data_IF_824765270889
#
_entry.id   IF_824765270889
#
_cell.length_a   1.000
_cell.length_b   1.000
_cell.length_c   1.000
_cell.angle_alpha   90.00
_cell.angle_beta   90.00
_cell.angle_gamma   90.00
#
_symmetry.space_group_name_H-M   'P 1'
#
loop_
_entity.id
_entity.type
_entity.pdbx_description
1 polymer ?
#
# COMPACT_ATOMS: atom_id res chain seq x y z
N UNK A 1 13.30 -15.36 -47.06
CA UNK A 1 13.05 -15.48 -45.40
C UNK A 1 14.00 -16.21 -44.18
N UNK A 2 14.82 -15.67 -43.52
CA UNK A 2 15.61 -16.45 -42.56
C UNK A 2 14.73 -16.00 -41.45
N UNK A 3 14.56 -16.87 -40.75
CA UNK A 3 14.23 -16.99 -39.10
C UNK A 3 15.33 -17.32 -38.28
N UNK A 4 15.97 -16.25 -37.54
CA UNK A 4 17.00 -16.84 -36.71
C UNK A 4 16.29 -17.07 -35.23
N UNK A 5 16.72 -18.51 -35.16
CA UNK A 5 16.92 -19.27 -33.83
C UNK A 5 17.51 -18.65 -32.60
N UNK A 6 16.79 -18.48 -31.75
CA UNK A 6 18.35 -18.27 -30.46
C UNK A 6 18.20 -19.36 -29.64
N UNK A 7 18.84 -20.45 -29.28
CA UNK A 7 19.14 -21.59 -28.49
C UNK A 7 19.84 -20.92 -27.07
N UNK A 8 18.52 -20.75 -26.13
CA UNK A 8 18.70 -20.11 -24.54
C UNK A 8 18.06 -21.81 -23.85
N UNK A 9 19.55 -21.83 -23.19
CA UNK A 9 19.58 -23.00 -22.09
C UNK A 9 18.74 -22.19 -20.77
N UNK A 10 17.97 -23.30 -20.77
CA UNK A 10 16.68 -23.37 -19.58
C UNK A 10 17.13 -23.58 -18.54
N UNK A 11 18.17 -24.13 -18.13
CA UNK A 11 18.86 -24.34 -16.98
C UNK A 11 19.07 -23.01 -16.48
N UNK A 12 19.44 -21.96 -16.86
CA UNK A 12 20.66 -21.02 -16.69
C UNK A 12 19.85 -19.56 -16.15
N UNK A 13 18.64 -19.62 -16.80
CA UNK A 13 17.94 -18.40 -17.11
C UNK A 13 16.41 -18.43 -16.04
N UNK A 14 16.42 -17.64 -15.38
CA UNK A 14 15.22 -17.56 -14.94
C UNK A 14 13.78 -16.26 -15.86
N UNK A 15 12.87 -16.59 -15.37
CA UNK A 15 11.85 -15.77 -16.28
C UNK A 15 11.27 -14.38 -14.95
N UNK A 16 11.53 -13.02 -15.97
CA UNK A 16 11.01 -11.97 -14.71
C UNK A 16 10.53 -11.82 -15.69
N UNK A 17 9.19 -11.73 -15.34
CA UNK A 17 7.41 -11.41 -15.47
C UNK A 17 7.21 -9.89 -15.25
N UNK A 18 8.16 -9.25 -14.11
CA UNK A 18 7.63 -8.01 -13.78
C UNK A 18 8.00 -6.56 -14.55
N UNK A 19 7.33 -5.47 -14.75
CA UNK A 19 7.72 -4.66 -15.66
C UNK A 19 9.49 -4.28 -15.58
N UNK A 20 10.25 -4.34 -16.25
CA UNK A 20 11.31 -3.84 -16.34
C UNK A 20 11.71 -3.03 -15.88
N UNK A 21 12.96 -2.45 -14.47
CA UNK A 21 13.59 -1.13 -14.21
C UNK A 21 13.86 -0.89 -15.14
N UNK A 22 15.17 -1.23 -15.62
CA UNK A 22 16.20 -0.74 -16.26
C UNK A 22 15.94 -1.28 -17.88
N UNK A 23 16.06 -0.05 -19.13
CA UNK A 23 16.31 -0.59 -20.76
C UNK A 23 17.69 -1.11 -20.65
N UNK A 24 18.53 -1.66 -20.10
CA UNK A 24 19.60 -2.36 -20.38
C UNK A 24 19.87 -3.37 -20.46
N UNK A 25 18.76 -4.88 -20.44
CA UNK A 25 18.46 -5.57 -20.43
C UNK A 25 17.12 -5.55 -21.25
N UNK A 26 17.24 -6.53 -22.43
CA UNK A 26 15.78 -6.67 -23.04
C UNK A 26 15.16 -8.04 -22.96
N UNK A 27 14.06 -8.10 -21.38
CA UNK A 27 13.57 -8.82 -20.97
C UNK A 27 12.08 -9.10 -21.71
N UNK A 28 12.23 -9.78 -22.16
CA UNK A 28 11.08 -10.70 -23.51
C UNK A 28 9.56 -10.98 -22.53
N UNK A 29 10.06 -11.13 -21.49
CA UNK A 29 9.30 -12.14 -20.15
C UNK A 29 8.35 -10.82 -19.55
N UNK A 30 8.65 -9.50 -19.69
CA UNK A 30 8.68 -8.10 -18.72
C UNK A 30 7.01 -8.04 -19.08
N UNK A 31 6.31 -7.21 -17.84
CA UNK A 31 5.35 -6.87 -18.51
C UNK A 31 4.38 -8.51 -18.80
N UNK A 32 4.42 -9.96 -17.97
CA UNK A 32 3.45 -11.15 -17.93
C UNK A 32 3.16 -11.12 -16.79
N UNK A 33 3.21 -10.93 -15.59
CA UNK A 33 2.69 -10.88 -14.47
C UNK A 33 1.07 -10.49 -14.40
N UNK A 34 0.45 -11.29 -13.30
CA UNK A 34 -0.88 -11.54 -13.03
C UNK A 34 -1.54 -10.49 -12.18
N UNK A 35 0.06 -9.87 -11.39
CA UNK A 35 -0.66 -8.99 -10.21
C UNK A 35 -1.73 -8.11 -10.59
N UNK A 36 -2.14 -7.55 -9.95
CA UNK A 36 -3.56 -6.72 -9.89
C UNK A 36 -2.57 -5.15 -10.18
N UNK A 37 -2.73 -4.33 -11.18
CA UNK A 37 -2.37 -3.41 -11.39
C UNK A 37 -2.68 -2.27 -10.79
N UNK A 38 -3.94 -2.58 -10.01
CA UNK A 38 -4.75 -1.04 -9.45
C UNK A 38 -4.31 -0.92 -8.01
N UNK A 39 -3.69 -2.14 -7.44
CA UNK A 39 -3.60 -2.00 -5.66
C UNK A 39 -2.34 -2.45 -5.96
N UNK A 40 -1.10 -3.80 -6.01
CA UNK A 40 -0.63 -4.48 -6.10
C UNK A 40 0.55 -4.24 -7.51
N UNK A 41 1.66 -4.36 -6.72
CA UNK A 41 3.10 -3.97 -7.62
C UNK A 41 4.00 -5.52 -7.71
N UNK A 42 4.39 -5.91 -8.34
CA UNK A 42 4.91 -7.37 -8.98
C UNK A 42 6.76 -7.34 -8.74
N UNK A 43 7.08 -7.93 -7.75
CA UNK A 43 8.94 -7.88 -7.42
C UNK A 43 9.35 -9.45 -7.83
N UNK A 44 9.80 -9.25 -8.56
CA UNK A 44 10.82 -10.89 -9.65
C UNK A 44 11.82 -11.68 -8.51
N UNK A 45 11.25 -12.95 -8.00
CA UNK A 45 11.81 -13.58 -7.02
C UNK A 45 13.04 -14.84 -8.16
N UNK A 46 14.00 -14.40 -7.96
CA UNK A 46 15.41 -14.87 -8.68
C UNK A 46 15.83 -16.31 -8.25
N UNK A 47 16.24 -17.12 -8.58
CA UNK A 47 16.70 -19.05 -8.21
C UNK A 47 15.89 -19.44 -8.70
N UNK A 48 14.75 -19.59 -9.31
CA UNK A 48 13.63 -20.39 -9.49
C UNK A 48 13.58 -21.55 -10.34
N UNK A 49 14.54 -20.83 -11.71
CA UNK A 49 14.92 -21.51 -12.95
C UNK A 49 13.54 -21.16 -14.02
N UNK A 50 13.30 -21.57 -15.09
CA UNK A 50 12.64 -21.47 -16.09
C UNK A 50 11.33 -22.07 -15.41
N UNK A 51 10.34 -21.39 -15.16
CA UNK A 51 9.44 -21.11 -14.73
C UNK A 51 8.39 -19.96 -14.84
N UNK A 52 7.08 -20.25 -14.85
CA UNK A 52 6.63 -19.48 -14.32
C UNK A 52 5.51 -18.49 -13.25
N UNK A 53 5.46 -17.74 -12.50
CA UNK A 53 4.94 -17.52 -11.09
C UNK A 53 6.31 -17.31 -10.12
N UNK A 54 7.05 -16.78 -10.74
CA UNK A 54 8.73 -17.00 -9.73
C UNK A 54 9.05 -15.32 -9.63
N UNK A 55 7.18 -14.47 -8.84
CA UNK A 55 7.51 -13.38 -8.31
C UNK A 55 6.31 -12.85 -7.33
N UNK A 56 6.15 -12.15 -6.61
CA UNK A 56 5.73 -12.13 -5.46
C UNK A 56 4.47 -10.67 -5.82
N UNK A 57 3.46 -10.78 -5.71
CA UNK A 57 2.26 -9.22 -5.73
C UNK A 57 2.38 -8.27 -4.64
N UNK A 58 3.10 -7.41 -4.73
CA UNK A 58 3.23 -6.73 -2.95
C UNK A 58 2.31 -5.45 -3.30
N UNK A 59 1.43 -5.09 -2.16
CA UNK A 59 0.74 -4.04 -2.35
C UNK A 59 1.27 -2.33 -2.37
N UNK A 60 0.70 -2.23 -3.40
CA UNK A 60 1.27 -0.78 -3.64
C UNK A 60 1.28 0.97 -2.57
N UNK A 61 2.05 1.21 -2.33
CA UNK A 61 1.77 2.70 -1.86
C UNK A 61 0.23 2.87 -1.45
N UNK A 62 -0.30 3.33 -0.39
CA UNK A 62 -1.97 3.92 -0.59
C UNK A 62 -2.56 2.66 -0.07
N UNK A 63 -1.99 1.09 -0.40
CA UNK A 63 -2.73 -0.02 -0.14
C UNK A 63 -2.11 -0.93 0.72
N UNK A 64 -2.65 -1.41 2.03
CA UNK A 64 -1.92 -2.59 2.37
C UNK A 64 -3.23 -4.42 2.96
N UNK A 65 -2.20 -4.98 2.70
CA UNK A 65 -2.89 -6.87 2.62
C UNK A 65 -3.87 -6.91 3.56
N UNK A 66 -4.62 -6.99 3.17
CA UNK A 66 -6.57 -7.67 3.72
C UNK A 66 -5.89 -8.40 5.35
N UNK A 67 -4.93 -9.48 5.34
CA UNK A 67 -5.00 -10.43 6.68
C UNK A 67 -3.74 -9.54 6.95
N UNK A 68 -4.40 -8.73 8.49
CA UNK A 68 -3.27 -8.07 9.04
C UNK A 68 -2.05 -9.32 9.87
N UNK A 69 -3.14 -10.73 10.24
CA UNK A 69 -2.24 -11.70 11.10
C UNK A 69 -1.03 -12.49 9.72
N UNK A 70 -1.29 -12.40 8.27
CA UNK A 70 0.11 -13.32 7.78
C UNK A 70 0.88 -12.95 8.35
N UNK A 71 1.86 -13.84 8.05
CA UNK A 71 3.30 -13.50 8.33
C UNK A 71 4.15 -13.07 7.01
N UNK A 72 3.52 -13.47 5.69
CA UNK A 72 4.10 -12.84 4.90
C UNK A 72 2.62 -12.14 3.71
N UNK A 73 3.46 -10.79 4.07
CA UNK A 73 2.15 -9.40 3.39
C UNK A 73 2.00 -8.86 1.51
N UNK A 74 2.19 -10.59 1.12
CA UNK A 74 2.14 -10.53 -0.42
C UNK A 74 1.45 -11.67 -0.90
N UNK A 75 0.76 -11.80 -2.04
CA UNK A 75 0.42 -13.13 -2.95
C UNK A 75 1.72 -13.82 -3.89
N UNK A 76 1.59 -14.85 -3.21
CA UNK A 76 2.50 -15.52 -4.07
C UNK A 76 2.09 -15.83 -5.47
N UNK A 77 3.29 -15.38 -6.72
CA UNK A 77 2.91 -15.42 -8.30
C UNK A 77 2.38 -16.87 -8.84
N UNK A 78 2.54 -18.38 -7.96
CA UNK A 78 1.92 -19.45 -8.19
C UNK A 78 0.58 -19.29 -8.15
N UNK A 79 0.57 -19.18 -7.11
CA UNK A 79 -1.25 -18.88 -6.88
C UNK A 79 -1.85 -18.30 -7.44
N UNK A 80 -1.79 -16.90 -7.75
CA UNK A 80 -2.28 -15.78 -8.84
C UNK A 80 -2.06 -16.40 -9.91
N UNK A 81 -1.19 -16.74 -10.26
CA UNK A 81 -0.72 -18.02 -12.41
C UNK A 81 -2.11 -18.98 -12.07
N UNK A 82 -2.15 -19.54 -11.03
CA UNK A 82 -2.93 -20.80 -11.25
C UNK A 82 -4.49 -20.36 -11.16
N UNK A 83 -5.09 -19.62 -9.87
CA UNK A 83 -6.34 -18.94 -10.35
C UNK A 83 -6.82 -18.18 -11.51
N UNK A 84 -5.38 -17.48 -12.59
CA UNK A 84 -5.65 -16.69 -13.63
C UNK A 84 -6.22 -17.87 -14.54
N UNK A 85 -5.54 -19.26 -14.61
CA UNK A 85 -5.24 -20.08 -15.62
C UNK A 85 -6.91 -21.01 -15.68
N UNK A 86 -7.34 -21.20 -14.49
CA UNK A 86 -8.60 -22.01 -13.69
C UNK A 86 -9.57 -20.69 -15.03
N UNK A 87 -9.47 -18.81 -14.18
CA UNK A 87 -10.17 -17.74 -15.18
C UNK A 87 -10.27 -18.25 -16.75
N UNK A 88 -8.85 -18.25 -17.46
CA UNK A 88 -8.88 -18.47 -19.05
C UNK A 88 -9.43 -19.83 -19.10
N UNK A 89 -9.71 -20.96 -18.75
CA UNK A 89 -10.28 -21.84 -19.13
C UNK A 89 -12.18 -21.81 -18.81
N UNK A 90 -12.61 -21.16 -17.99
CA UNK A 90 -13.71 -20.54 -17.65
C UNK A 90 -14.17 -21.47 -16.44
N UNK A 91 -13.58 -21.42 -15.98
CA UNK A 91 -13.46 -22.62 -14.61
C UNK A 91 -14.06 -21.56 -13.55
N UNK A 92 -14.76 -22.20 -12.20
CA UNK A 92 -14.84 -21.44 -11.22
C UNK A 92 -13.36 -21.30 -10.85
N UNK A 93 -13.02 -20.07 -10.53
CA UNK A 93 -11.69 -19.61 -10.06
C UNK A 93 -11.81 -18.22 -8.60
N UNK A 94 -10.86 -18.73 -8.18
CA UNK A 94 -11.14 -16.74 -7.48
C UNK A 94 -10.38 -15.52 -7.45
N UNK A 95 -9.21 -15.55 -8.98
CA UNK A 95 -8.54 -14.31 -9.47
C UNK A 95 -9.54 -13.02 -9.22
N UNK A 96 -10.77 -13.08 -9.69
CA UNK A 96 -11.58 -12.06 -9.97
C UNK A 96 -11.71 -11.10 -8.83
N UNK A 97 -12.06 -11.93 -7.47
CA UNK A 97 -12.06 -11.38 -6.47
C UNK A 97 -11.08 -11.37 -5.28
N UNK A 98 -10.00 -11.94 -5.64
CA UNK A 98 -9.01 -12.00 -4.33
C UNK A 98 -7.45 -11.53 -4.88
N UNK A 99 -6.28 -11.36 -4.52
CA UNK A 99 -5.38 -10.74 -4.91
C UNK A 99 -5.10 -9.47 -5.26
N UNK A 100 -6.64 -8.63 -4.37
CA UNK A 100 -5.99 -7.46 -4.52
C UNK A 100 -5.89 -6.60 -2.99
N UNK A 101 -5.21 -5.18 -2.65
CA UNK A 101 -4.99 -4.82 -1.40
C UNK A 101 -6.36 -4.00 -1.22
N UNK A 102 -6.37 -3.50 0.04
CA UNK A 102 -7.38 -2.32 0.82
C UNK A 102 -6.60 -1.60 0.51
N UNK A 103 -7.73 0.11 0.07
CA UNK A 103 -7.28 1.07 0.64
C UNK A 103 -6.67 1.65 1.51
N UNK A 104 -5.78 2.22 2.29
CA UNK A 104 -5.48 2.82 3.41
C UNK A 104 -6.43 4.27 4.01
N UNK A 105 -6.66 4.65 4.83
CA UNK A 105 -7.46 5.56 5.58
C UNK A 105 -6.81 6.53 4.52
N UNK A 106 -7.72 7.74 4.37
CA UNK A 106 -7.86 8.90 3.37
C UNK A 106 -6.77 9.88 3.88
N UNK A 107 -5.75 10.47 3.33
CA UNK A 107 -4.39 11.02 3.50
C UNK A 107 -3.02 10.41 4.26
N UNK A 108 -3.07 9.06 4.15
CA UNK A 108 -2.05 8.07 4.31
C UNK A 108 -1.04 7.65 3.32
N UNK A 109 -0.03 7.69 2.83
CA UNK A 109 0.53 7.85 1.87
C UNK A 109 0.95 5.94 2.14
N UNK A 110 1.43 5.68 2.89
CA UNK A 110 1.76 4.19 3.74
C UNK A 110 1.25 3.83 4.60
N UNK A 111 0.57 2.69 5.12
CA UNK A 111 -0.48 1.91 5.80
C UNK A 111 -0.35 0.76 6.14
N UNK A 112 -0.52 -0.01 6.73
CA UNK A 112 -0.64 -1.16 7.30
C UNK A 112 -1.92 -2.10 7.77
N UNK A 113 -2.59 -0.91 7.91
CA UNK A 113 -3.98 -1.31 8.81
C UNK A 113 -5.03 -0.13 7.75
N UNK A 114 -6.30 -0.28 8.44
CA UNK A 114 -7.32 0.77 8.31
C UNK A 114 -7.08 1.95 9.24
N UNK A 115 -6.34 1.79 10.34
CA UNK A 115 -5.98 2.87 11.08
C UNK A 115 -5.94 4.14 10.30
N UNK A 116 -6.45 5.42 10.70
CA UNK A 116 -6.31 6.45 10.36
C UNK A 116 -4.75 7.28 10.91
N UNK A 117 -3.76 7.36 10.05
CA UNK A 117 -2.49 7.84 10.31
C UNK A 117 -2.46 9.50 10.56
N UNK A 118 -3.26 10.45 10.02
CA UNK A 118 -3.67 11.84 10.44
C UNK A 118 -5.07 11.25 11.77
N UNK A 119 -4.95 12.36 12.54
CA UNK A 119 -5.90 12.85 13.40
C UNK A 119 -6.87 13.11 12.56
N UNK A 120 -7.94 12.29 12.69
CA UNK A 120 -9.00 12.89 11.75
C UNK A 120 -9.87 13.95 12.44
N UNK A 121 -9.58 15.13 12.07
CA UNK A 121 -9.88 16.36 12.94
C UNK A 121 -11.64 16.59 12.53
N UNK A 122 -12.18 15.78 13.50
CA UNK A 122 -13.41 16.40 13.52
C UNK A 122 -13.66 17.09 13.80
N UNK A 123 -14.79 18.13 13.83
CA UNK A 123 -15.42 18.55 13.52
C UNK A 123 -15.78 19.07 15.38
N UNK A 124 -16.34 18.13 15.69
CA UNK A 124 -16.46 18.25 17.64
C UNK A 124 -14.80 18.22 17.98
N UNK A 125 -13.88 17.51 17.83
CA UNK A 125 -13.01 17.65 18.30
C UNK A 125 -12.21 19.25 18.05
N UNK A 126 -12.25 20.06 16.57
CA UNK A 126 -11.86 21.60 16.78
C UNK A 126 -12.85 21.97 16.98
N UNK A 127 -14.50 21.98 17.59
CA UNK A 127 -15.18 22.64 18.29
C UNK A 127 -14.82 22.78 19.87
N UNK A 128 -14.22 21.28 20.43
CA UNK A 128 -13.57 21.19 21.42
C UNK A 128 -12.51 21.84 21.90
N UNK A 129 -11.51 22.21 21.07
CA UNK A 129 -10.30 22.77 21.42
C UNK A 129 -10.76 24.60 21.05
N UNK A 130 -11.77 24.65 20.29
CA UNK A 130 -11.82 26.09 20.24
C UNK A 130 -12.24 26.68 21.67
N UNK A 131 -13.53 25.95 22.15
CA UNK A 131 -13.90 26.12 23.34
C UNK A 131 -13.10 25.88 24.27
N UNK A 132 -12.26 25.43 24.71
CA UNK A 132 -11.33 24.98 25.59
C UNK A 132 -10.59 26.52 25.82
N UNK A 133 -9.66 27.07 24.77
CA UNK A 133 -9.55 27.94 24.12
C UNK A 133 -9.93 29.20 24.32
N UNK A 134 -10.31 29.24 24.19
CA UNK A 134 -11.73 30.62 24.08
C UNK A 134 -12.11 30.68 26.31
N UNK A 135 -11.96 29.68 27.08
CA UNK A 135 -12.51 29.66 28.12
C UNK A 135 -10.85 29.93 29.05
N UNK A 136 -9.73 29.10 28.41
CA UNK A 136 -8.47 29.54 28.91
C UNK A 136 -8.37 31.58 28.94
N UNK A 137 -8.74 31.86 27.87
CA UNK A 137 -8.56 33.25 27.51
C UNK A 137 -9.55 34.33 27.84
N UNK A 138 -10.72 33.29 28.25
CA UNK A 138 -11.61 34.64 29.37
C UNK A 138 -11.17 34.17 30.81
N UNK A 139 -10.87 33.42 31.16
CA UNK A 139 -10.14 33.28 32.51
C UNK A 139 -8.65 34.40 32.83
N UNK A 140 -7.96 34.13 31.69
CA UNK A 140 -6.83 35.16 32.00
C UNK A 140 -7.32 36.73 31.71
N UNK A 141 -8.29 37.21 30.93
CA UNK A 141 -8.93 38.74 30.76
C UNK A 141 -9.08 38.76 32.52
N UNK A 142 -10.22 37.91 33.19
CA UNK A 142 -10.96 37.94 34.18
C UNK A 142 -9.53 38.39 35.60
N UNK A 143 -8.59 37.41 35.91
CA UNK A 143 -7.23 37.57 36.26
C UNK A 143 -6.66 39.00 36.29
N UNK A 144 -6.52 39.41 35.13
CA UNK A 144 -5.59 40.43 34.77
C UNK A 144 -6.78 41.79 35.56
N UNK A 145 -8.23 41.46 35.24
CA UNK A 145 -8.93 42.49 35.37
C UNK A 145 -8.64 42.69 37.46
N UNK A 146 -8.67 41.50 37.35
CA UNK A 146 -8.48 40.92 39.10
C UNK A 146 -6.89 41.60 39.81
N UNK A 147 -6.47 41.57 39.05
CA UNK A 147 -5.17 41.76 39.34
C UNK A 147 -4.94 43.47 39.23
N UNK A 148 -5.42 44.30 38.19
CA UNK A 148 -5.51 45.46 37.99
C UNK A 148 -6.01 46.24 39.52
N UNK A 149 -7.36 45.63 39.40
CA UNK A 149 -8.35 46.16 40.34
C UNK A 149 -7.83 46.27 41.53
N UNK A 150 -7.17 45.56 42.23
CA UNK A 150 -6.89 45.34 43.33
C UNK A 150 -5.15 45.66 43.83
N UNK A 151 -4.43 46.02 42.75
CA UNK A 151 -3.14 46.69 42.28
C UNK A 151 -2.91 47.81 43.76
N UNK A 152 -4.29 48.31 44.16
CA UNK A 152 -4.02 49.39 45.05
C UNK A 152 -4.36 49.07 46.48
N UNK A 153 -4.61 47.74 46.91
CA UNK A 153 -4.93 47.33 47.61
C UNK A 153 -3.31 46.79 48.35
N UNK A 154 -2.70 47.44 49.02
CA UNK A 154 -1.29 46.84 49.25
C UNK A 154 -1.65 46.08 50.30
N UNK A 155 -1.46 44.52 50.35
CA UNK A 155 -1.14 43.63 51.83
C UNK A 155 -0.25 44.01 52.23
#
# INVERSE_FOLDING_TARGET
RGTSGIDIDLQKVDIDQCPGTNSAEENVFANSSRCRPQTTQCEHIPGLGFRRGSYKCVCKDGFYFPDLGAKEKFYRGTDVEAEYEKKRKGLLNRYDHDFQCLRCAPGCDVCTDSSPCILALNWILRSILLAISGLIMSFLLVLVWFTVHYRNIKV
#
